data_IF_105139037406
#
_entry.id   IF_105139037406
#
_cell.length_a   1.000
_cell.length_b   1.000
_cell.length_c   1.000
_cell.angle_alpha   90.00
_cell.angle_beta   90.00
_cell.angle_gamma   90.00
#
_symmetry.space_group_name_H-M   'P 1'
#
loop_
_entity.id
_entity.type
_entity.pdbx_description
1 polymer ?
#
# COMPACT_ATOMS: atom_id res chain seq x y z
N UNK A 1 -1.72 -13.38 4.12
CA UNK A 1 -0.71 -12.59 2.56
C UNK A 1 -1.36 -11.01 2.83
N UNK A 2 -0.62 -10.30 3.17
CA UNK A 2 -0.81 -8.68 2.98
C UNK A 2 -0.62 -8.72 1.09
N UNK A 3 -1.16 -7.36 0.66
CA UNK A 3 -0.99 -6.76 -0.58
C UNK A 3 0.61 -6.47 -0.66
N UNK A 4 1.13 -6.06 0.79
CA UNK A 4 2.66 -5.81 0.67
C UNK A 4 3.25 -6.95 0.24
N UNK A 5 3.28 -8.48 0.86
CA UNK A 5 3.92 -9.54 0.46
C UNK A 5 3.45 -9.96 -0.72
N UNK A 6 2.64 -10.12 -1.20
CA UNK A 6 1.81 -10.21 -2.58
C UNK A 6 3.40 -9.12 -3.67
N UNK A 7 3.11 -8.55 -3.27
CA UNK A 7 3.76 -7.08 -4.19
C UNK A 7 4.90 -7.69 -4.42
N UNK A 8 6.04 -8.15 -2.77
CA UNK A 8 7.01 -8.36 -3.60
C UNK A 8 7.43 -9.20 -4.03
N UNK A 9 6.25 -10.37 -3.64
CA UNK A 9 6.22 -11.85 -4.37
C UNK A 9 6.34 -11.52 -6.31
N UNK A 10 5.75 -10.50 -6.44
CA UNK A 10 5.84 -10.59 -8.08
C UNK A 10 5.83 -9.39 -8.51
N UNK A 11 7.08 -9.05 -7.45
CA UNK A 11 8.17 -8.37 -8.42
C UNK A 11 8.01 -6.72 -8.27
N UNK A 12 6.85 -6.09 -7.45
CA UNK A 12 6.46 -4.88 -7.98
C UNK A 12 7.29 -3.75 -6.70
N UNK A 13 6.79 -2.74 -6.79
CA UNK A 13 7.60 -1.17 -6.37
C UNK A 13 7.02 -1.23 -5.14
N UNK A 14 6.39 -1.23 -3.80
CA UNK A 14 5.83 -0.86 -2.87
C UNK A 14 7.00 -1.31 -1.77
N UNK A 15 7.82 -0.25 -1.31
CA UNK A 15 8.73 -0.69 -0.52
C UNK A 15 8.64 -1.28 0.57
N UNK A 16 7.45 -0.79 1.37
CA UNK A 16 7.19 -1.52 2.73
C UNK A 16 8.48 -1.79 3.82
N UNK A 17 8.93 -0.49 4.01
CA UNK A 17 10.37 -0.59 4.89
C UNK A 17 10.31 -0.91 6.11
N UNK A 18 9.15 -0.57 6.73
CA UNK A 18 9.14 -1.35 7.80
C UNK A 18 8.67 -2.86 8.24
N UNK A 19 8.33 -3.95 7.29
CA UNK A 19 8.29 -5.10 7.26
C UNK A 19 6.41 -5.24 7.60
N UNK A 20 5.66 -3.94 7.34
CA UNK A 20 4.30 -3.92 7.45
C UNK A 20 4.17 -4.07 8.88
N UNK A 21 4.80 -3.37 10.25
CA UNK A 21 4.82 -3.02 11.09
C UNK A 21 3.80 -1.83 11.29
N UNK A 22 3.17 -1.35 10.89
CA UNK A 22 2.05 -0.03 10.76
C UNK A 22 2.88 1.05 11.24
N UNK A 23 4.14 1.80 10.90
CA UNK A 23 5.24 2.84 11.58
C UNK A 23 5.74 3.39 10.50
N UNK A 24 5.33 2.96 9.39
CA UNK A 24 5.89 3.83 7.95
C UNK A 24 4.43 3.77 7.03
N UNK A 25 4.88 4.41 6.08
CA UNK A 25 3.83 5.21 4.92
C UNK A 25 4.53 4.63 3.42
N UNK A 26 5.86 3.68 3.32
CA UNK A 26 6.31 3.23 2.34
C UNK A 26 5.77 1.38 1.37
N UNK A 27 4.46 1.57 2.04
CA UNK A 27 3.57 0.79 1.10
C UNK A 27 2.45 1.08 1.06
N UNK A 28 2.35 2.33 0.88
CA UNK A 28 0.87 2.99 0.45
C UNK A 28 1.31 2.99 -1.08
N UNK A 29 -0.56 2.35 -1.38
CA UNK A 29 -1.17 1.88 -2.64
C UNK A 29 -2.39 3.00 -2.75
N UNK A 30 -2.40 3.07 -3.92
CA UNK A 30 -4.23 3.58 -4.12
C UNK A 30 -5.14 2.41 -4.79
N UNK A 31 -6.35 1.97 -4.41
CA UNK A 31 -7.25 1.15 -4.44
C UNK A 31 -8.02 2.08 -5.81
N UNK A 32 -7.82 0.93 -7.22
CA UNK A 32 -8.30 1.92 -8.51
C UNK A 32 -9.62 2.26 -8.72
N UNK A 33 -10.31 1.12 -7.65
CA UNK A 33 -11.88 1.42 -7.89
C UNK A 33 -12.78 1.15 -6.58
N UNK A 34 -13.21 1.92 -7.01
CA UNK A 34 -14.59 2.46 -5.25
C UNK A 34 -15.15 0.93 -5.24
N UNK A 35 -15.54 -0.30 -5.83
CA UNK A 35 -16.48 -1.38 -5.74
C UNK A 35 -14.97 -1.88 -4.43
N UNK A 36 -13.52 -2.37 -4.82
CA UNK A 36 -12.95 -2.55 -4.04
C UNK A 36 -12.35 -2.08 -2.80
N UNK A 37 -13.08 -0.42 -2.59
CA UNK A 37 -12.04 0.36 -1.67
C UNK A 37 -13.48 0.21 -0.54
N UNK A 38 -14.79 0.23 -1.18
CA UNK A 38 -15.73 -0.40 -0.13
C UNK A 38 -15.86 -1.15 0.44
N UNK A 39 -14.97 -2.47 -0.21
CA UNK A 39 -15.07 -3.89 0.29
C UNK A 39 -13.78 -3.90 1.38
N UNK A 40 -13.14 -2.84 1.28
CA UNK A 40 -11.99 -2.92 2.89
C UNK A 40 -12.47 -2.18 3.71
N UNK A 41 -11.88 -2.54 4.93
CA UNK A 41 -11.77 -1.87 6.81
C UNK A 41 -11.50 -0.54 6.23
N UNK A 42 -11.93 0.37 7.24
CA UNK A 42 -11.67 1.57 7.13
C UNK A 42 -10.12 1.98 7.35
N UNK A 43 -9.61 2.54 7.48
CA UNK A 43 -7.83 2.61 7.61
C UNK A 43 -7.99 2.86 9.42
N UNK A 44 -7.63 2.60 10.55
CA UNK A 44 -7.46 2.46 11.89
C UNK A 44 -6.96 4.09 12.39
N UNK A 45 -6.81 4.64 13.09
CA UNK A 45 -6.22 5.96 13.67
C UNK A 45 -4.88 6.04 13.79
N UNK A 46 -4.02 4.80 13.70
CA UNK A 46 -2.58 4.81 13.55
C UNK A 46 -2.42 4.56 11.98
N UNK A 47 -2.67 4.07 10.87
CA UNK A 47 -3.01 4.13 9.95
C UNK A 47 -3.06 5.16 8.87
N UNK A 48 -4.16 5.95 9.62
CA UNK A 48 -4.25 7.29 9.37
C UNK A 48 -3.16 8.55 9.43
N UNK A 49 -2.35 8.39 10.68
CA UNK A 49 -1.06 8.96 10.90
C UNK A 49 -0.43 8.60 10.00
N UNK A 50 -0.60 7.43 9.62
CA UNK A 50 1.00 7.31 8.81
C UNK A 50 0.70 7.54 7.06
N UNK A 51 -0.46 7.32 6.91
CA UNK A 51 -1.14 7.93 5.84
C UNK A 51 -1.04 9.15 5.36
N UNK A 52 -1.14 10.18 6.01
CA UNK A 52 -0.52 11.26 6.19
C UNK A 52 0.69 12.33 5.94
N UNK A 53 1.70 11.11 6.26
CA UNK A 53 2.70 11.10 5.64
C UNK A 53 3.37 10.84 4.26
N UNK A 54 2.09 10.07 3.38
CA UNK A 54 2.64 9.57 2.16
C UNK A 54 2.44 10.38 1.47
N UNK A 55 2.92 10.68 0.10
CA UNK A 55 3.02 11.26 -1.54
C UNK A 55 1.43 10.85 -1.92
N UNK A 56 0.53 11.98 -2.35
CA UNK A 56 0.07 11.53 -3.44
C UNK A 56 -1.76 10.88 -1.79
N UNK A 57 -1.75 11.18 -0.93
CA UNK A 57 -2.65 11.09 -0.40
C UNK A 57 -4.29 11.25 -1.46
N UNK A 58 -4.90 9.90 -1.46
CA UNK A 58 -6.46 10.42 -1.64
C UNK A 58 -7.52 9.54 -1.04
N UNK A 59 -8.95 9.60 -1.02
CA UNK A 59 -9.89 9.14 -0.19
C UNK A 59 -9.55 7.53 -0.80
N UNK A 60 -8.93 7.14 -1.53
CA UNK A 60 -8.76 5.78 -2.38
C UNK A 60 -7.64 4.89 -1.25
N UNK A 61 -6.75 5.77 -0.67
CA UNK A 61 -5.68 5.50 0.29
C UNK A 61 -5.33 4.45 1.24
N UNK A 62 -4.68 3.08 0.91
CA UNK A 62 -4.19 2.54 2.43
C UNK A 62 -3.21 1.87 1.96
N UNK A 63 -2.55 1.65 3.24
CA UNK A 63 -0.99 0.59 3.73
C UNK A 63 -1.38 -0.52 2.96
N UNK A 64 -0.71 -0.76 1.98
CA UNK A 64 -0.78 -2.22 1.19
C UNK A 64 -0.58 -3.58 2.50
N UNK A 65 0.75 -3.35 3.40
CA UNK A 65 0.36 -4.01 4.48
C UNK A 65 -0.77 -4.40 5.64
N UNK A 66 -1.49 -3.05 5.33
CA UNK A 66 -3.17 -3.71 6.60
C UNK A 66 -4.02 -4.36 5.46
N UNK A 67 -4.10 -4.43 4.01
CA UNK A 67 -5.01 -5.33 3.42
C UNK A 67 -4.78 -6.51 2.82
N UNK A 68 -5.04 -7.19 3.67
CA UNK A 68 -5.27 -8.99 3.16
C UNK A 68 -6.18 -9.40 2.03
N UNK A 69 -5.24 -10.28 1.75
CA UNK A 69 -5.80 -10.90 -0.03
C UNK A 69 -7.20 -11.75 0.95
N UNK A 70 -8.24 -11.36 0.30
CA UNK A 70 -9.76 -12.20 0.35
C UNK A 70 -10.21 -12.62 -1.11
N UNK A 71 -10.73 -13.82 -1.54
CA UNK A 71 -10.89 -13.93 -2.63
C UNK A 71 -11.89 -12.84 -3.35
N UNK A 72 -12.50 -12.30 -2.16
CA UNK A 72 -13.86 -10.70 -2.98
C UNK A 72 -13.25 -9.61 -3.28
N UNK A 73 -11.60 -9.55 -3.21
CA UNK A 73 -10.69 -8.82 -3.92
C UNK A 73 -10.34 -8.90 -4.84
N UNK A 74 -10.48 -10.13 -5.70
CA UNK A 74 -10.04 -11.11 -6.96
C UNK A 74 -10.37 -10.30 -8.41
N UNK A 75 -8.93 -9.60 -9.08
CA UNK A 75 -8.86 -8.50 -9.96
C UNK A 75 -8.79 -7.03 -9.30
N UNK A 76 -8.72 -6.99 -8.10
CA UNK A 76 -8.79 -5.73 -7.51
C UNK A 76 -7.14 -5.14 -8.09
N UNK A 77 -7.53 -3.82 -8.26
CA UNK A 77 -6.09 -3.50 -9.05
C UNK A 77 -5.68 -1.87 -8.15
N UNK A 78 -4.16 -1.85 -7.79
CA UNK A 78 -3.59 -1.00 -7.02
C UNK A 78 -2.56 -0.42 -7.71
N UNK A 79 -2.31 0.78 -7.36
CA UNK A 79 -1.16 1.94 -7.47
C UNK A 79 -0.33 1.83 -6.68
N UNK A 80 0.91 1.76 -6.81
CA UNK A 80 2.01 1.82 -5.74
C UNK A 80 2.00 3.66 -6.20
N UNK A 81 2.59 4.26 -4.75
CA UNK A 81 2.72 5.68 -4.76
C UNK A 81 3.93 5.73 -4.98
N UNK A 82 4.42 6.69 -5.99
CA UNK A 82 6.01 6.77 -6.04
C UNK A 82 6.82 7.72 -5.67
N UNK A 83 6.58 7.06 -3.66
CA UNK A 83 7.28 8.35 -3.22
C UNK A 83 8.78 7.89 -3.60
N UNK A 84 9.37 9.04 -3.73
CA UNK A 84 10.58 9.40 -4.27
C UNK A 84 11.31 9.40 -5.22
N UNK A 85 10.33 9.07 -6.31
CA UNK A 85 11.44 9.69 -7.72
C UNK A 85 11.86 10.85 -7.95
N UNK A 86 13.25 11.11 -6.53
CA UNK A 86 13.93 12.49 -7.08
C UNK A 86 15.21 11.78 -7.29
N UNK A 87 15.61 10.36 -6.86
CA UNK A 87 16.98 9.74 -6.88
C UNK A 87 16.71 8.68 -7.96
N UNK A 88 16.72 8.54 -9.03
CA UNK A 88 16.81 7.15 -10.19
C UNK A 88 17.04 5.83 -8.93
N UNK A 89 16.82 5.57 -7.72
CA UNK A 89 17.34 4.87 -7.23
C UNK A 89 16.33 3.81 -6.77
N UNK A 90 16.40 2.62 -7.34
CA UNK A 90 15.65 1.21 -6.71
C UNK A 90 16.10 0.42 -5.55
N UNK A 91 16.26 0.69 -4.35
CA UNK A 91 16.63 -0.01 -3.22
C UNK A 91 16.51 -1.48 -3.68
N UNK A 92 17.61 -2.36 -3.20
CA UNK A 92 17.39 -3.80 -3.43
C UNK A 92 16.33 -4.64 -2.03
N UNK A 93 15.59 -5.18 -1.79
CA UNK A 93 14.64 -5.51 -1.03
C UNK A 93 15.85 -6.51 0.26
N UNK A 94 15.72 -6.60 0.91
CA UNK A 94 17.24 -7.08 2.09
C UNK A 94 16.71 -8.36 2.46
#
# INVERSE_FOLDING_TARGET
MSMLEAAHENDTEPEGACEGSLVCSTCHVIVMDMEYRNKLEDPTDEENDMLYLAFGLTEMSCLGCQVIAKPELDGMQLAGSRDFAVDWYVPKPH
#
